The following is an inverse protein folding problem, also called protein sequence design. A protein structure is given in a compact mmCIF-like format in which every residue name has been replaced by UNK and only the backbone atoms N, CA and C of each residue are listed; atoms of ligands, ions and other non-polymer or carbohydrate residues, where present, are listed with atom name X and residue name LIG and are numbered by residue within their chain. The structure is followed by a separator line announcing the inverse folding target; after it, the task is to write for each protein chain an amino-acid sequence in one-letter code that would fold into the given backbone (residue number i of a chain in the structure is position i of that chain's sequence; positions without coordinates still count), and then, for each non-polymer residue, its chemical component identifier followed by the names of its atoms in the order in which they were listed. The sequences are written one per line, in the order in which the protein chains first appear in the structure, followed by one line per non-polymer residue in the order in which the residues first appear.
data_IF_344648642495
#
_entry.id   IF_344648642495
#
_cell.length_a   1.000
_cell.length_b   1.000
_cell.length_c   1.000
_cell.angle_alpha   90.00
_cell.angle_beta   90.00
_cell.angle_gamma   90.00
#
_symmetry.space_group_name_H-M   'P 1'
#
loop_
_entity.id
_entity.type
_entity.pdbx_description
1 polymer ?
#
# COMPACT_ATOMS: atom_id res chain seq x y z
N UNK A 1 -16.21 23.11 13.41
CA UNK A 1 -16.07 22.84 12.01
C UNK A 1 -14.44 21.95 12.47
N UNK A 2 -14.25 21.23 13.05
CA UNK A 2 -12.61 20.92 13.38
C UNK A 2 -12.63 19.29 13.65
N UNK A 3 -13.53 18.69 13.19
CA UNK A 3 -13.18 16.82 13.56
C UNK A 3 -13.15 16.33 12.19
N UNK A 4 -13.68 17.09 10.97
CA UNK A 4 -12.95 16.64 9.80
C UNK A 4 -11.52 16.58 9.11
N UNK A 5 -11.07 17.66 8.97
CA UNK A 5 -9.28 17.90 9.12
C UNK A 5 -8.28 17.63 10.13
N UNK A 6 -8.99 17.17 11.14
CA UNK A 6 -8.17 16.24 12.36
C UNK A 6 -7.76 15.02 11.63
N UNK A 7 -8.95 13.92 11.18
CA UNK A 7 -9.37 12.62 11.07
C UNK A 7 -8.71 12.28 9.70
N UNK A 8 -8.67 13.00 8.51
CA UNK A 8 -8.07 12.96 7.54
C UNK A 8 -5.99 12.90 8.15
N UNK A 9 -5.69 14.12 8.85
CA UNK A 9 -4.50 14.22 9.53
C UNK A 9 -4.14 12.97 10.23
N UNK A 10 -4.71 12.33 10.51
CA UNK A 10 -4.04 11.09 11.06
C UNK A 10 -4.29 9.62 10.34
N UNK A 11 -4.78 9.67 9.34
CA UNK A 11 -5.11 9.27 8.46
C UNK A 11 -4.19 9.04 7.14
N UNK A 12 -3.51 9.98 7.08
CA UNK A 12 -2.27 10.68 6.21
C UNK A 12 -0.64 9.97 6.82
N UNK A 13 -0.70 10.62 8.08
CA UNK A 13 0.34 9.96 8.89
C UNK A 13 0.58 8.20 8.97
N UNK A 14 -1.00 7.50 9.30
CA UNK A 14 -1.27 6.12 9.29
C UNK A 14 -0.26 5.79 8.30
N UNK A 15 -0.75 5.86 7.00
CA UNK A 15 -0.50 6.01 5.00
C UNK A 15 1.48 6.14 5.54
N UNK A 16 1.93 6.99 5.50
CA UNK A 16 2.77 7.40 5.93
C UNK A 16 4.01 6.46 6.73
N UNK A 17 3.73 5.97 7.73
CA UNK A 17 3.67 4.90 8.27
C UNK A 17 3.94 3.42 7.79
N UNK A 18 2.96 3.23 7.87
CA UNK A 18 2.42 1.94 6.42
C UNK A 18 3.41 1.79 5.27
N UNK A 19 3.75 2.86 4.27
CA UNK A 19 4.46 3.05 3.71
C UNK A 19 6.09 2.69 3.95
N UNK A 20 6.61 3.37 5.08
CA UNK A 20 7.95 3.84 6.20
C UNK A 20 8.14 1.67 6.12
N UNK A 21 7.06 1.19 6.80
CA UNK A 21 7.47 -0.26 7.18
C UNK A 21 7.55 -0.88 6.04
N UNK A 22 6.70 -1.07 5.00
CA UNK A 22 6.80 -1.94 3.77
C UNK A 22 8.57 -1.20 3.60
N UNK A 23 9.09 -0.40 3.16
CA UNK A 23 10.18 0.24 2.49
C UNK A 23 11.19 -0.65 3.22
N UNK A 24 11.21 -0.28 4.92
CA UNK A 24 12.23 -1.28 6.27
C UNK A 24 12.17 -2.38 5.87
N UNK A 25 11.12 -3.17 5.84
CA UNK A 25 11.05 -5.04 5.44
C UNK A 25 11.78 -5.00 4.11
N UNK A 26 11.44 -4.04 3.11
CA UNK A 26 12.13 -4.79 2.01
C UNK A 26 13.82 -4.48 2.18
N UNK A 27 14.14 -3.92 2.62
CA UNK A 27 15.18 -3.35 3.07
C UNK A 27 15.89 -4.47 4.14
N UNK A 28 15.40 -4.92 5.38
CA UNK A 28 15.61 -6.41 5.72
C UNK A 28 15.54 -7.77 5.00
N UNK A 29 14.90 -7.69 4.06
CA UNK A 29 14.97 -8.80 2.95
C UNK A 29 16.21 -9.09 2.37
N UNK A 30 16.68 -7.77 1.89
CA UNK A 30 17.80 -7.64 0.90
C UNK A 30 19.09 -7.83 2.06
N UNK A 31 19.23 -7.67 2.97
CA UNK A 31 20.09 -7.88 3.89
C UNK A 31 20.36 -9.31 4.58
N UNK A 32 19.11 -10.01 4.45
CA UNK A 32 19.04 -11.37 4.75
C UNK A 32 19.60 -12.28 3.81
N UNK A 33 19.24 -11.76 2.68
CA UNK A 33 20.02 -12.27 1.11
C UNK A 33 20.43 -12.15 1.21
N UNK A 34 21.80 -11.05 1.50
CA UNK A 34 23.27 -10.76 1.84
C UNK A 34 23.76 -11.64 2.81
N UNK A 35 23.17 -11.67 3.97
CA UNK A 35 23.58 -12.39 4.95
C UNK A 35 24.12 -13.69 4.55
N UNK A 36 22.97 -14.72 4.13
CA UNK A 36 22.94 -16.07 3.71
C UNK A 36 23.84 -16.17 2.75
N UNK A 37 24.43 -15.25 1.78
CA UNK A 37 25.63 -15.20 0.57
C UNK A 37 26.53 -15.33 1.04
N UNK A 38 27.14 -14.56 2.06
CA UNK A 38 28.45 -14.15 2.74
C UNK A 38 28.35 -15.08 3.83
N UNK A 39 27.63 -15.56 4.32
CA UNK A 39 27.67 -17.06 5.70
C UNK A 39 28.54 -18.01 4.97
N UNK A 40 28.05 -18.55 3.78
CA UNK A 40 27.75 -19.17 2.90
C UNK A 40 29.17 -19.34 2.20
N UNK A 41 29.92 -18.35 1.65
CA UNK A 41 31.05 -18.33 1.15
C UNK A 41 31.97 -17.91 2.11
N UNK A 42 31.56 -17.56 3.52
CA UNK A 42 32.84 -17.17 5.06
C UNK A 42 32.87 -18.76 5.13
N UNK A 43 31.86 -19.79 5.43
CA UNK A 43 32.07 -21.20 5.64
C UNK A 43 32.63 -22.21 4.67
N UNK A 44 32.65 -21.90 3.45
CA UNK A 44 33.26 -22.62 2.63
C UNK A 44 35.18 -22.33 2.35
N UNK A 45 34.78 -20.81 2.43
CA UNK A 45 36.66 -20.39 3.05
C UNK A 45 37.36 -20.98 4.38
N UNK A 46 36.42 -21.20 5.32
CA UNK A 46 36.99 -21.82 6.35
C UNK A 46 36.98 -23.35 6.27
N UNK A 47 36.10 -23.97 5.58
CA UNK A 47 36.28 -25.33 5.43
C UNK A 47 37.44 -25.89 4.65
N UNK A 48 37.89 -25.25 3.96
CA UNK A 48 39.15 -25.39 2.88
C UNK A 48 40.09 -24.92 3.43
N UNK A 49 40.12 -23.75 4.27
CA UNK A 49 41.37 -23.63 5.49
C UNK A 49 41.54 -24.98 6.44
N UNK A 50 40.61 -25.43 6.63
CA UNK A 50 40.29 -26.31 7.63
C UNK A 50 41.18 -27.85 7.27
N UNK A 51 40.62 -28.12 5.89
CA UNK A 51 41.32 -29.12 4.95
C UNK A 51 42.54 -29.14 5.08
N UNK A 52 43.16 -27.97 4.60
CA UNK A 52 44.87 -27.47 4.62
C UNK A 52 45.40 -27.71 6.14
N UNK A 53 45.15 -27.73 6.97
CA UNK A 53 45.39 -27.69 7.85
C UNK A 53 46.18 -28.44 8.45
N UNK A 54 45.97 -29.89 8.07
CA UNK A 54 46.48 -30.92 8.09
C UNK A 54 45.98 -31.55 9.43
N UNK A 55 45.07 -31.24 10.06
CA UNK A 55 44.42 -31.86 11.37
C UNK A 55 42.70 -32.33 10.96
N UNK A 56 42.84 -33.58 11.22
CA UNK A 56 41.62 -34.57 10.65
C UNK A 56 40.52 -33.91 11.53
N UNK A 57 40.72 -34.19 12.83
CA UNK A 57 39.53 -33.49 13.40
C UNK A 57 39.10 -32.08 13.65
N UNK A 58 39.85 -31.43 13.29
CA UNK A 58 39.57 -30.07 12.66
C UNK A 58 38.81 -30.07 11.29
N UNK A 59 39.65 -30.83 10.48
CA UNK A 59 38.86 -30.83 9.01
C UNK A 59 36.89 -31.60 9.42
N UNK A 60 37.00 -32.79 10.02
CA UNK A 60 35.77 -33.42 10.28
C UNK A 60 34.78 -32.13 10.79
N UNK A 61 35.12 -31.79 11.67
CA UNK A 61 34.47 -30.76 12.58
C UNK A 61 33.82 -29.18 11.65
N UNK A 62 35.17 -29.14 10.96
CA UNK A 62 34.27 -28.04 9.28
C UNK A 62 33.77 -28.83 8.21
N UNK A 63 33.47 -29.73 8.72
CA UNK A 63 32.99 -29.95 7.29
C UNK A 63 31.34 -30.30 7.56
N UNK A 64 31.48 -30.99 9.19
CA UNK A 64 29.62 -30.72 9.14
C UNK A 64 29.20 -29.37 9.09
N UNK A 65 30.11 -28.57 10.04
CA UNK A 65 29.84 -26.81 10.62
C UNK A 65 29.59 -25.94 8.84
N UNK A 66 30.20 -27.10 7.92
CA UNK A 66 29.87 -26.46 6.61
C UNK A 66 28.42 -26.72 6.06
N UNK A 67 28.23 -27.84 6.11
CA UNK A 67 26.98 -28.34 5.99
C UNK A 67 26.01 -28.15 6.67
N UNK A 68 26.04 -27.37 8.38
CA UNK A 68 25.14 -27.16 8.99
C UNK A 68 24.61 -25.68 8.05
N UNK A 69 25.36 -24.80 7.98
CA UNK A 69 25.44 -23.19 7.70
C UNK A 69 25.07 -23.33 5.98
N UNK A 70 25.71 -24.03 5.13
CA UNK A 70 24.89 -24.64 3.86
C UNK A 70 23.15 -24.52 3.82
N UNK A 71 23.20 -25.36 4.70
CA UNK A 71 21.11 -25.55 4.99
C UNK A 71 20.89 -24.58 5.54
N UNK A 72 21.88 -23.92 6.44
CA UNK A 72 20.80 -22.73 7.51
C UNK A 72 20.86 -21.26 6.15
N UNK A 73 21.85 -21.23 5.52
CA UNK A 73 21.70 -19.92 4.65
C UNK A 73 20.49 -20.40 3.19
N UNK A 74 20.24 -21.44 3.06
CA UNK A 74 19.12 -22.28 2.20
C UNK A 74 17.69 -22.10 2.83
N UNK A 75 17.70 -21.98 4.36
CA UNK A 75 16.24 -21.87 4.99
C UNK A 75 16.20 -20.17 5.06
N UNK A 76 17.30 -19.37 5.53
CA UNK A 76 17.04 -17.96 5.03
C UNK A 76 17.12 -17.63 3.72
N UNK A 77 17.73 -17.95 2.91
CA UNK A 77 17.04 -17.60 1.57
C UNK A 77 15.64 -17.92 1.30
N UNK A 78 14.82 -19.31 1.54
CA UNK A 78 13.86 -19.44 1.42
C UNK A 78 13.02 -18.44 1.99
N UNK A 79 13.06 -18.36 3.38
CA UNK A 79 12.32 -17.23 3.81
C UNK A 79 12.49 -15.94 3.61
N UNK A 80 13.49 -15.22 2.77
CA UNK A 80 13.45 -14.13 2.75
C UNK A 80 12.84 -13.87 1.01
N UNK A 81 12.48 -15.19 0.00
CA UNK A 81 12.08 -15.23 -0.67
C UNK A 81 9.88 -14.95 -0.43
N UNK A 82 9.79 -15.94 0.77
CA UNK A 82 8.39 -16.19 1.43
C UNK A 82 8.08 -14.88 1.78
N UNK A 83 8.81 -14.08 2.47
CA UNK A 83 9.13 -12.65 3.17
C UNK A 83 8.80 -11.40 1.78
N UNK A 84 9.19 -11.42 0.90
CA UNK A 84 9.30 -11.17 -0.55
C UNK A 84 7.56 -11.03 -0.84
N UNK A 85 7.35 -12.48 -0.89
CA UNK A 85 6.07 -12.27 -1.11
C UNK A 85 4.62 -11.56 -0.06
N UNK A 86 5.11 -11.68 0.72
CA UNK A 86 4.13 -11.29 1.47
C UNK A 86 4.23 -10.05 1.59
N UNK A 87 5.57 -9.12 0.92
CA UNK A 87 5.50 -7.97 0.90
C UNK A 87 4.96 -7.33 -0.38
N UNK A 88 4.73 -8.20 -1.28
CA UNK A 88 3.87 -7.86 -2.36
C UNK A 88 2.62 -7.55 -1.94
N UNK A 89 1.67 -8.56 -1.30
CA UNK A 89 0.59 -8.64 -0.85
C UNK A 89 0.39 -7.37 0.15
N UNK A 90 1.22 -6.85 0.75
CA UNK A 90 0.87 -5.89 1.36
C UNK A 90 1.10 -4.77 1.11
N UNK A 91 1.86 -4.48 0.10
CA UNK A 91 2.15 -3.37 -1.05
C UNK A 91 0.89 -3.11 -2.14
N UNK A 92 0.01 -4.32 -2.39
CA UNK A 92 -1.16 -4.57 -2.97
C UNK A 92 -2.46 -3.96 -2.24
N UNK A 93 -2.42 -3.98 -0.78
CA UNK A 93 -3.40 -3.40 0.20
C UNK A 93 -2.95 -2.34 0.43
N UNK A 94 -2.07 -2.03 0.20
CA UNK A 94 -1.37 -0.58 0.45
C UNK A 94 -1.85 0.63 -0.19
N UNK A 95 -2.10 -0.04 -1.34
CA UNK A 95 -2.75 0.85 -3.38
C UNK A 95 -3.64 0.64 -3.27
N UNK A 96 -4.58 -0.43 -2.77
CA UNK A 96 -5.51 -0.41 -2.57
C UNK A 96 -6.85 0.81 -1.97
N UNK A 97 -6.23 0.99 -0.38
CA UNK A 97 -6.30 1.81 0.78
C UNK A 97 -6.04 3.53 0.11
N UNK A 98 -4.79 3.64 -0.52
CA UNK A 98 -4.89 5.26 -1.70
C UNK A 98 -6.02 5.05 -2.25
N UNK A 99 -6.38 4.02 -3.56
CA UNK A 99 -7.06 4.63 -4.61
C UNK A 99 -8.68 4.79 -3.56
N UNK A 100 -9.03 4.01 -2.29
CA UNK A 100 -10.42 3.64 -1.48
C UNK A 100 -10.12 5.61 -1.22
N UNK A 101 -8.84 5.96 -0.82
CA UNK A 101 -9.05 7.58 -0.25
C UNK A 101 -9.21 8.40 -1.25
N UNK A 102 -9.04 8.22 -2.47
CA UNK A 102 -8.73 9.16 -3.29
C UNK A 102 -10.41 9.68 -4.00
N UNK A 103 -10.86 8.05 -3.91
CA UNK A 103 -12.62 8.38 -4.08
C UNK A 103 -13.40 8.92 -3.07
N UNK A 104 -12.88 8.16 -1.60
CA UNK A 104 -13.86 9.25 -0.48
C UNK A 104 -13.01 10.92 -1.00
N UNK A 105 -12.49 11.10 -0.84
CA UNK A 105 -11.61 12.48 -1.47
C UNK A 105 -12.83 12.74 -2.75
N UNK A 106 -12.96 12.44 -3.46
CA UNK A 106 -13.91 12.64 -4.75
C UNK A 106 -15.23 12.99 -3.99
N UNK A 107 -16.23 12.06 -3.47
CA UNK A 107 -17.20 11.93 -3.32
C UNK A 107 -17.26 12.97 -1.96
N UNK A 108 -16.56 13.67 -1.34
CA UNK A 108 -16.74 14.35 -0.35
C UNK A 108 -16.61 15.71 -1.26
N UNK A 109 -16.47 15.78 -2.39
CA UNK A 109 -16.12 16.90 -3.06
C UNK A 109 -17.34 17.18 -3.96
N UNK A 110 -18.03 16.57 -4.34
CA UNK A 110 -19.33 16.21 -5.01
C UNK A 110 -20.61 16.21 -4.22
N UNK A 111 -20.08 15.85 -2.99
CA UNK A 111 -20.89 16.49 -1.89
C UNK A 111 -21.24 17.59 -1.55
N UNK A 112 -19.92 18.45 -1.34
CA UNK A 112 -20.34 19.49 -1.72
C UNK A 112 -20.72 20.68 -2.26
N UNK A 113 -20.58 19.88 -3.87
CA UNK A 113 -20.79 20.64 -4.95
C UNK A 113 -22.55 20.56 -5.23
N UNK A 114 -23.14 19.32 -4.83
CA UNK A 114 -24.14 19.29 -4.70
C UNK A 114 -24.91 20.05 -3.64
N UNK A 115 -24.47 20.32 -2.17
CA UNK A 115 -24.99 20.81 -0.99
C UNK A 115 -24.52 22.58 -2.01
N UNK A 116 -24.02 22.90 -2.33
CA UNK A 116 -23.67 24.39 -3.04
C UNK A 116 -25.04 24.36 -4.26
N UNK A 117 -25.11 23.91 -5.23
CA UNK A 117 -25.91 23.47 -6.24
C UNK A 117 -27.67 23.44 -5.43
N UNK A 118 -27.43 22.42 -4.59
CA UNK A 118 -29.30 22.44 -3.39
C UNK A 118 -29.28 23.57 -3.12
N UNK A 119 -28.05 24.79 -2.78
CA UNK A 119 -28.51 25.82 -1.97
C UNK A 119 -29.09 27.24 -3.11
N UNK A 120 -28.26 27.47 -3.81
CA UNK A 120 -28.21 27.91 -4.67
C UNK A 120 -29.63 27.57 -5.78
N UNK A 121 -30.38 26.39 -5.83
CA UNK A 121 -31.36 26.10 -6.15
C UNK A 121 -32.39 27.11 -5.82
N UNK A 122 -32.33 26.70 -3.91
CA UNK A 122 -33.30 27.41 -2.97
C UNK A 122 -33.52 28.82 -2.97
N UNK A 123 -32.01 29.22 -3.03
CA UNK A 123 -32.32 30.57 -3.50
C UNK A 123 -32.62 31.18 -4.68
N UNK A 124 -32.47 30.44 -5.75
CA UNK A 124 -32.73 31.24 -7.20
C UNK A 124 -34.19 30.86 -7.34
N UNK A 125 -34.68 29.67 -6.51
CA UNK A 125 -36.56 29.63 -6.03
C UNK A 125 -37.07 30.88 -5.74
N UNK A 126 -36.29 31.51 -5.11
CA UNK A 126 -36.71 32.51 -4.28
C UNK A 126 -36.37 34.40 -5.44
N UNK A 127 -35.33 34.32 -5.95
CA UNK A 127 -34.98 35.03 -7.16
C UNK A 127 -35.28 35.20 -8.30
N UNK A 128 -35.80 33.47 -9.25
CA UNK A 128 -36.02 33.35 -10.06
C UNK A 128 -37.59 33.06 -10.50
N UNK A 129 -38.18 33.58 -9.10
CA UNK A 129 -39.79 33.32 -9.62
C UNK A 129 -40.63 34.61 -10.24
N UNK A 130 -39.64 35.81 -10.54
CA UNK A 130 -39.76 36.65 -11.34
C UNK A 130 -39.01 36.70 -12.53
N UNK A 131 -38.38 36.21 -13.08
CA UNK A 131 -37.91 36.48 -14.58
C UNK A 131 -37.51 35.46 -15.37
N UNK A 132 -36.63 34.56 -14.70
CA UNK A 132 -36.28 33.23 -16.16
C UNK A 132 -36.32 31.88 -15.74
N UNK A 133 -37.06 30.80 -15.98
CA UNK A 133 -37.22 29.39 -16.14
C UNK A 133 -36.02 28.72 -16.49
N UNK A 134 -35.09 29.44 -17.92
CA UNK A 134 -34.59 27.96 -18.23
C UNK A 134 -32.85 27.73 -17.44
N UNK A 135 -32.55 28.76 -16.85
CA UNK A 135 -31.33 28.31 -15.45
C UNK A 135 -31.77 27.39 -14.42
N UNK A 136 -33.30 27.31 -14.03
CA UNK A 136 -33.58 26.33 -13.61
C UNK A 136 -33.40 24.78 -14.13
N UNK A 137 -33.52 24.67 -14.90
CA UNK A 137 -33.30 23.38 -15.86
C UNK A 137 -31.72 22.78 -15.79
N UNK A 138 -31.22 24.42 -16.38
CA UNK A 138 -29.56 23.78 -16.19
C UNK A 138 -29.13 22.92 -14.62
N UNK A 139 -29.45 23.86 -14.48
CA UNK A 139 -28.71 23.58 -12.85
C UNK A 139 -29.64 22.04 -12.11
N UNK A 140 -30.80 21.45 -12.44
CA UNK A 140 -31.22 20.51 -12.37
C UNK A 140 -30.28 18.81 -12.94
N UNK A 141 -29.96 19.59 -14.35
CA UNK A 141 -29.70 19.03 -15.14
C UNK A 141 -28.18 18.57 -14.59
N UNK A 142 -27.47 19.94 -14.51
CA UNK A 142 -25.87 19.27 -14.00
C UNK A 142 -26.43 18.63 -12.33
N UNK A 143 -27.52 18.75 -11.39
CA UNK A 143 -27.79 17.15 -10.49
C UNK A 143 -27.69 16.37 -10.52
N UNK A 144 -28.45 16.10 -11.40
CA UNK A 144 -29.05 14.65 -12.28
C UNK A 144 -27.58 14.11 -12.96
N UNK A 145 -26.57 14.65 -13.67
CA UNK A 145 -24.85 14.10 -13.46
C UNK A 145 -24.52 13.76 -12.65
N UNK A 146 -24.27 14.72 -11.51
CA UNK A 146 -23.48 14.37 -10.10
C UNK A 146 -23.95 13.04 -9.67
N UNK A 147 -24.97 12.84 -9.56
CA UNK A 147 -26.34 11.65 -9.49
C UNK A 147 -25.77 10.28 -10.34
N UNK A 148 -25.99 10.57 -11.34
CA UNK A 148 -25.62 9.12 -12.77
C UNK A 148 -24.35 9.07 -12.62
N UNK A 149 -23.30 9.97 -11.96
CA UNK A 149 -21.50 9.91 -12.26
C UNK A 149 -21.29 9.23 -10.42
N UNK A 150 -21.98 9.42 -9.39
CA UNK A 150 -21.91 8.83 -8.46
C UNK A 150 -22.70 7.46 -8.50
N UNK A 151 -23.75 7.05 -9.13
CA UNK A 151 -24.38 5.71 -9.61
C UNK A 151 -23.48 4.73 -10.08
N UNK A 152 -23.06 5.37 -11.53
CA UNK A 152 -22.01 4.56 -12.27
C UNK A 152 -20.35 4.44 -11.12
N UNK A 153 -20.26 5.13 -10.08
CA UNK A 153 -18.92 4.71 -9.48
C UNK A 153 -19.29 3.73 -8.53
N UNK A 154 -20.32 3.65 -8.17
CA UNK A 154 -20.86 2.22 -7.04
C UNK A 154 -20.72 1.60 -7.77
N UNK A 155 -21.64 1.42 -8.94
CA UNK A 155 -22.16 -0.17 -9.34
C UNK A 155 -20.25 -0.59 -10.13
N UNK A 156 -19.55 0.14 -10.54
CA UNK A 156 -18.51 -0.22 -10.67
C UNK A 156 -17.26 -0.96 -9.94
N UNK A 157 -17.39 -0.31 -8.47
CA UNK A 157 -17.07 -0.90 -7.29
C UNK A 157 -17.26 -2.20 -6.53
N UNK A 158 -18.56 -2.54 -7.24
CA UNK A 158 -19.08 -3.86 -6.71
C UNK A 158 -18.82 -4.76 -8.07
N UNK A 159 -18.57 -4.62 -9.39
CA UNK A 159 -18.11 -5.66 -10.35
C UNK A 159 -16.55 -5.83 -10.05
N UNK A 160 -16.09 -5.27 -9.02
CA UNK A 160 -14.42 -5.97 -8.68
C UNK A 160 -14.56 -6.65 -7.70
N UNK A 161 -15.38 -7.37 -6.74
CA UNK A 161 -15.28 -8.15 -5.33
C UNK A 161 -15.96 -9.32 -5.99
#
# INVERSE_FOLDING_TARGET
MNGSSLHTGLQDLAMTRHFICIYEMKSFSKLAIKMAETQRRGVDVIAQWAHNAQNAAIDDVMQQTSQLFHLFAEKQLQFARDYEHFLQQLQKINDADKTIKEAEREVATLDQKERKLKKDIRKGVSFFRQRRGGDICLLRQQLEEVFFFLYLFFSSAIELT
#
